data_IF_312073185093
#
_entry.id   IF_312073185093
#
_cell.length_a   1.000
_cell.length_b   1.000
_cell.length_c   1.000
_cell.angle_alpha   90.00
_cell.angle_beta   90.00
_cell.angle_gamma   90.00
#
_symmetry.space_group_name_H-M   'P 1'
#
loop_
_entity.id
_entity.type
_entity.pdbx_description
1 polymer ?
#
# COMPACT_ATOMS: atom_id res chain seq x y z
N UNK A 1 -42.59 4.45 16.55
CA UNK A 1 -42.51 4.20 18.12
C UNK A 1 -41.29 3.79 17.63
N UNK A 2 -40.36 4.02 18.48
CA UNK A 2 -38.52 2.60 18.98
C UNK A 2 -39.17 2.66 20.19
N UNK A 3 -38.82 1.40 19.99
CA UNK A 3 -38.42 0.58 20.66
C UNK A 3 -36.67 0.23 21.13
N UNK A 4 -36.54 0.84 22.24
CA UNK A 4 -34.87 0.91 22.47
C UNK A 4 -35.09 -0.90 22.98
N UNK A 5 -33.69 -1.34 22.50
CA UNK A 5 -33.74 -2.77 22.99
C UNK A 5 -32.36 -2.39 24.34
N UNK A 6 -32.72 -2.93 25.04
CA UNK A 6 -32.58 -3.12 26.35
C UNK A 6 -31.04 -3.99 26.16
N UNK A 7 -29.93 -3.70 26.35
CA UNK A 7 -29.21 -4.85 25.91
C UNK A 7 -28.83 -5.86 27.42
N UNK A 8 -30.25 -6.58 27.78
CA UNK A 8 -30.23 -7.26 28.64
C UNK A 8 -30.36 -9.31 28.04
N UNK A 9 -28.81 -9.65 27.32
CA UNK A 9 -28.98 -10.94 26.67
C UNK A 9 -29.45 -11.75 27.07
N UNK A 10 -30.15 -12.13 28.75
CA UNK A 10 -30.67 -12.90 29.22
C UNK A 10 -32.41 -14.06 29.32
N UNK A 11 -32.51 -13.11 27.87
CA UNK A 11 -33.83 -14.07 27.37
C UNK A 11 -33.78 -14.72 26.00
N UNK A 12 -33.26 -14.41 25.06
CA UNK A 12 -33.00 -14.81 23.46
C UNK A 12 -32.78 -15.91 23.75
N UNK A 13 -33.76 -17.48 23.43
CA UNK A 13 -33.42 -18.53 23.76
C UNK A 13 -33.63 -18.90 21.55
N UNK A 14 -33.09 -17.98 20.73
CA UNK A 14 -33.54 -18.04 19.40
C UNK A 14 -31.55 -18.58 19.27
N UNK A 15 -31.76 -19.83 18.61
CA UNK A 15 -30.80 -20.50 17.56
C UNK A 15 -29.94 -19.15 16.56
N UNK A 16 -28.84 -18.92 17.35
CA UNK A 16 -27.77 -17.47 16.68
C UNK A 16 -26.41 -18.44 15.62
N UNK A 17 -27.54 -19.75 15.14
CA UNK A 17 -26.59 -20.95 13.98
C UNK A 17 -26.48 -20.12 12.47
N UNK A 18 -27.46 -19.37 11.91
CA UNK A 18 -27.47 -18.91 10.51
C UNK A 18 -27.30 -17.13 10.16
N UNK A 19 -26.60 -16.46 11.66
CA UNK A 19 -25.84 -15.87 10.44
C UNK A 19 -25.11 -16.30 9.84
N UNK A 20 -25.30 -16.25 8.35
CA UNK A 20 -23.94 -16.29 7.01
C UNK A 20 -23.15 -15.59 7.74
N UNK A 21 -21.82 -15.63 7.09
CA UNK A 21 -21.02 -14.41 7.73
C UNK A 21 -20.92 -13.80 5.90
N UNK A 22 -21.54 -12.95 6.06
CA UNK A 22 -21.46 -11.72 5.29
C UNK A 22 -20.05 -11.24 4.99
N UNK A 23 -19.13 -11.65 3.87
CA UNK A 23 -18.12 -11.69 3.57
C UNK A 23 -17.60 -9.81 3.69
N UNK A 24 -17.18 -9.55 4.44
CA UNK A 24 -16.59 -8.07 4.65
C UNK A 24 -16.38 -7.20 3.64
N UNK A 25 -15.56 -7.94 2.26
CA UNK A 25 -15.00 -7.25 1.11
C UNK A 25 -16.25 -6.79 0.72
N UNK A 26 -15.79 -5.40 0.02
CA UNK A 26 -16.75 -4.68 -0.52
C UNK A 26 -16.34 -5.81 -2.12
N UNK A 27 -17.53 -5.31 -3.41
CA UNK A 27 -17.48 -5.57 -4.29
C UNK A 27 -17.13 -4.65 -5.01
N UNK A 28 -16.03 -4.58 -6.32
CA UNK A 28 -15.21 -3.63 -6.79
C UNK A 28 -16.34 -2.60 -7.73
N UNK A 29 -16.05 -1.54 -8.28
CA UNK A 29 -17.08 -1.16 -9.49
C UNK A 29 -17.14 -2.03 -10.46
N UNK A 30 -18.78 -2.45 -11.22
CA UNK A 30 -18.92 -3.14 -12.42
C UNK A 30 -17.57 -2.96 -13.62
N UNK A 31 -17.00 -2.33 -13.88
CA UNK A 31 -16.16 -1.74 -14.64
C UNK A 31 -15.05 -2.14 -13.77
N UNK A 32 -14.70 -2.71 -13.44
CA UNK A 32 -13.46 -2.88 -12.91
C UNK A 32 -12.81 -4.78 -12.69
N UNK A 33 -11.73 -5.05 -13.13
CA UNK A 33 -11.36 -6.61 -13.08
C UNK A 33 -9.78 -6.11 -12.75
N UNK A 34 -9.96 -6.44 -11.22
CA UNK A 34 -8.37 -6.10 -10.72
C UNK A 34 -7.81 -7.71 -10.10
N UNK A 35 -6.88 -8.47 -11.08
CA UNK A 35 -6.77 -10.23 -10.73
C UNK A 35 -5.20 -9.77 -9.47
N UNK A 36 -4.50 -9.01 -9.22
CA UNK A 36 -4.04 -8.85 -7.84
C UNK A 36 -4.01 -7.98 -6.97
N UNK A 37 -4.43 -7.79 -5.87
CA UNK A 37 -4.25 -6.53 -4.89
C UNK A 37 -3.22 -7.20 -4.05
N UNK A 38 -2.16 -6.05 -3.78
CA UNK A 38 -1.19 -6.18 -2.69
C UNK A 38 -0.86 -5.05 -2.08
N UNK A 39 -1.10 -5.17 -0.52
CA UNK A 39 -0.75 -4.40 0.22
C UNK A 39 0.73 -4.13 0.70
N UNK A 40 1.08 -2.84 0.39
CA UNK A 40 2.24 -2.32 1.06
C UNK A 40 1.99 -1.91 2.17
N UNK A 41 2.52 -2.65 3.43
CA UNK A 41 2.86 -1.67 4.68
C UNK A 41 4.20 -1.42 5.07
N UNK A 42 4.06 -0.47 6.17
CA UNK A 42 5.40 -0.33 6.87
C UNK A 42 5.22 0.26 8.51
N UNK A 43 5.96 -0.44 9.27
CA UNK A 43 5.72 -0.51 11.20
C UNK A 43 5.68 0.94 10.80
N UNK A 44 6.55 2.31 10.95
CA UNK A 44 5.93 3.57 10.61
C UNK A 44 6.32 4.31 9.82
N UNK A 45 5.99 5.31 10.02
CA UNK A 45 6.05 6.57 8.95
C UNK A 45 7.86 7.39 8.31
N UNK A 46 7.68 7.35 7.58
CA UNK A 46 9.29 7.58 6.66
C UNK A 46 10.17 6.46 6.53
N UNK A 47 10.10 5.12 6.38
CA UNK A 47 10.49 4.12 6.02
C UNK A 47 10.83 4.01 4.11
N UNK A 48 10.17 5.29 3.67
CA UNK A 48 10.27 4.99 2.22
C UNK A 48 8.73 4.41 1.54
N UNK A 49 7.96 4.23 2.14
CA UNK A 49 6.67 3.00 1.69
C UNK A 49 6.29 3.56 0.59
N UNK A 50 5.40 4.97 0.13
CA UNK A 50 5.08 5.18 -1.20
C UNK A 50 6.21 5.00 -2.14
N UNK A 51 7.58 5.30 -1.76
CA UNK A 51 8.55 5.17 -3.18
C UNK A 51 8.97 4.00 -3.62
N UNK A 52 8.70 2.97 -2.48
CA UNK A 52 8.65 1.04 -2.88
C UNK A 52 7.41 0.98 -3.53
N UNK A 53 6.84 1.28 -2.94
CA UNK A 53 5.20 1.35 -4.31
C UNK A 53 5.27 1.28 -4.98
N UNK A 54 5.52 3.26 -5.90
CA UNK A 54 5.43 3.45 -7.12
C UNK A 54 6.74 3.05 -7.44
N UNK A 55 7.76 2.67 -7.10
CA UNK A 55 9.08 1.70 -8.02
C UNK A 55 8.43 0.37 -8.28
N UNK A 56 7.36 -0.42 -7.74
CA UNK A 56 7.04 -1.89 -7.57
C UNK A 56 5.91 -1.37 -9.03
N UNK A 57 5.09 -0.70 -8.99
CA UNK A 57 4.01 -0.22 -9.81
C UNK A 57 5.13 -0.43 -11.20
N UNK A 58 6.00 0.57 -11.51
CA UNK A 58 6.92 1.12 -12.33
C UNK A 58 7.50 -0.15 -13.00
N UNK A 59 8.01 -0.99 -11.69
CA UNK A 59 9.03 -2.33 -12.32
C UNK A 59 8.13 -3.44 -13.00
N UNK A 60 6.50 -3.12 -12.54
CA UNK A 60 5.96 -4.57 -13.15
C UNK A 60 5.42 -3.69 -14.79
N UNK A 61 5.19 -2.32 -14.67
CA UNK A 61 4.30 -1.35 -15.87
C UNK A 61 5.17 -1.60 -17.09
N UNK A 62 6.62 -1.71 -16.74
CA UNK A 62 7.83 -1.80 -17.54
C UNK A 62 7.63 -3.32 -18.30
N UNK A 63 7.02 -3.97 -17.30
CA UNK A 63 7.47 -5.68 -17.98
C UNK A 63 5.98 -6.01 -18.88
N UNK A 64 5.53 -4.68 -18.96
CA UNK A 64 4.13 -4.41 -19.18
C UNK A 64 2.55 -5.53 -19.32
N UNK A 65 2.63 -5.11 -17.38
CA UNK A 65 1.46 -5.60 -17.10
C UNK A 65 0.94 -4.36 -16.49
N UNK A 66 -0.63 -3.98 -16.47
CA UNK A 66 -1.56 -3.33 -16.02
C UNK A 66 -1.64 -3.19 -14.82
N UNK A 67 -0.72 -1.36 -14.20
CA UNK A 67 -0.85 -1.56 -12.77
C UNK A 67 -1.40 -0.13 -12.04
N UNK A 68 -1.81 -0.78 -10.90
CA UNK A 68 -2.62 0.59 -10.53
C UNK A 68 -1.94 0.68 -9.28
N UNK A 69 -2.05 2.00 -8.52
CA UNK A 69 -1.34 2.36 -7.31
C UNK A 69 -3.05 2.78 -6.16
N UNK A 70 -3.55 2.47 -5.38
CA UNK A 70 -4.78 2.90 -4.45
C UNK A 70 -3.94 3.35 -3.39
N UNK A 71 -3.82 4.83 -2.92
CA UNK A 71 -3.17 5.58 -2.10
C UNK A 71 -3.60 5.90 -0.86
N UNK A 72 -3.76 5.24 0.04
CA UNK A 72 -4.63 4.89 1.54
C UNK A 72 -3.67 5.87 2.58
N UNK A 73 -2.67 6.11 2.12
CA UNK A 73 -1.61 7.15 3.26
C UNK A 73 -1.46 8.19 3.06
N UNK A 74 -2.37 9.09 3.90
CA UNK A 74 -2.97 10.35 3.59
C UNK A 74 -1.91 11.54 4.69
N UNK A 75 -0.89 10.62 5.29
CA UNK A 75 0.12 11.50 6.55
C UNK A 75 1.48 11.72 5.54
N UNK A 76 1.86 11.37 4.52
CA UNK A 76 2.87 11.10 3.74
C UNK A 76 2.96 11.42 2.71
N UNK A 77 4.00 11.84 1.92
CA UNK A 77 4.41 12.74 -0.05
C UNK A 77 3.14 11.86 -0.54
N UNK A 78 2.27 12.19 -1.40
CA UNK A 78 1.59 11.43 -1.48
C UNK A 78 2.24 10.65 -3.52
N UNK A 79 1.36 9.85 -3.58
CA UNK A 79 1.80 8.98 -4.84
C UNK A 79 1.48 9.89 -6.38
N UNK A 80 0.77 10.16 -6.12
CA UNK A 80 0.20 11.45 -7.04
C UNK A 80 1.20 12.24 -7.26
N UNK A 81 1.82 12.90 -6.38
CA UNK A 81 3.02 13.76 -6.33
C UNK A 81 4.31 12.90 -7.20
N UNK A 82 4.43 11.80 -6.46
CA UNK A 82 5.38 10.99 -6.83
C UNK A 82 5.45 10.64 -8.38
N UNK A 83 4.23 10.73 -9.53
CA UNK A 83 4.03 11.07 -10.68
C UNK A 83 4.17 11.88 -11.74
N UNK A 84 3.68 13.14 -10.73
CA UNK A 84 2.93 14.56 -11.43
C UNK A 84 1.79 14.53 -11.77
N UNK A 85 1.37 13.94 -10.99
CA UNK A 85 -0.66 13.88 -11.20
C UNK A 85 -0.73 15.08 -10.30
N UNK A 86 -1.70 16.12 -11.16
CA UNK A 86 -2.17 17.22 -10.67
C UNK A 86 -3.93 17.75 -10.96
N UNK A 87 -4.33 16.27 -11.23
CA UNK A 87 -5.50 16.12 -12.15
C UNK A 87 -6.44 16.10 -11.07
N UNK A 88 -7.68 17.08 -11.22
CA UNK A 88 -8.97 16.68 -10.05
C UNK A 88 -9.46 15.37 -10.77
N UNK A 89 -9.90 14.48 -9.92
CA UNK A 89 -10.32 13.48 -10.42
C UNK A 89 -12.09 13.62 -10.79
N UNK A 90 -12.35 13.06 -11.86
CA UNK A 90 -13.33 13.41 -13.25
C UNK A 90 -14.49 12.11 -12.54
N UNK A 91 -15.40 12.71 -12.52
CA UNK A 91 -16.63 11.65 -12.11
C UNK A 91 -17.37 11.45 -13.65
N UNK A 92 -17.93 9.71 -14.11
CA UNK A 92 -18.32 9.34 -15.37
C UNK A 92 -19.71 9.16 -14.44
N UNK A 93 -20.88 8.27 -15.62
CA UNK A 93 -21.93 7.92 -15.30
C UNK A 93 -21.57 6.72 -14.77
N UNK A 94 -20.27 6.30 -14.76
CA UNK A 94 -20.02 4.36 -14.59
C UNK A 94 -18.96 4.51 -13.02
N UNK A 95 -19.13 5.97 -12.45
CA UNK A 95 -17.69 5.87 -11.47
C UNK A 95 -17.01 6.87 -11.62
N UNK A 96 -16.34 7.46 -10.58
CA UNK A 96 -14.64 8.22 -10.88
C UNK A 96 -13.62 7.19 -11.70
N UNK A 97 -12.84 8.31 -12.28
CA UNK A 97 -12.24 7.86 -13.30
C UNK A 97 -10.93 8.48 -12.51
N UNK A 98 -9.78 7.10 -12.80
CA UNK A 98 -8.72 7.30 -12.28
C UNK A 98 -7.81 8.11 -12.73
N UNK A 99 -6.85 8.55 -12.06
CA UNK A 99 -5.33 9.65 -12.76
C UNK A 99 -4.68 8.68 -13.49
N UNK A 100 -4.33 9.14 -14.68
CA UNK A 100 -3.25 7.42 -15.48
C UNK A 100 -1.97 8.39 -15.63
N UNK A 101 -0.58 7.87 -15.27
CA UNK A 101 0.47 8.60 -15.60
C UNK A 101 0.85 8.37 -16.91
N UNK A 102 1.95 9.22 -17.12
CA UNK A 102 2.14 8.92 -18.90
C UNK A 102 2.63 7.52 -19.72
N UNK A 103 2.92 7.07 -18.91
CA UNK A 103 3.06 5.12 -19.14
C UNK A 103 1.87 4.78 -18.91
N UNK A 104 0.68 4.71 -18.26
CA UNK A 104 -0.24 4.27 -18.29
C UNK A 104 -0.63 3.30 -16.86
N UNK A 105 -0.12 4.40 -15.58
CA UNK A 105 -0.27 3.60 -14.21
C UNK A 105 -1.32 4.23 -13.70
N UNK A 106 -2.78 3.51 -13.66
CA UNK A 106 -3.78 3.85 -12.65
C UNK A 106 -3.25 4.56 -11.05
N UNK A 107 -3.71 5.63 -11.07
CA UNK A 107 -3.87 5.85 -9.57
C UNK A 107 -5.06 7.16 -8.76
N UNK A 108 -5.10 6.22 -7.57
CA UNK A 108 -6.31 7.10 -6.66
C UNK A 108 -5.45 7.69 -5.49
N UNK A 109 -5.90 8.50 -4.94
CA UNK A 109 -5.37 8.41 -3.79
C UNK A 109 -6.74 9.88 -2.83
N UNK A 110 -6.80 9.98 -1.88
CA UNK A 110 -7.35 10.75 -1.17
C UNK A 110 -6.55 12.54 -1.25
N UNK A 111 -5.52 12.81 -1.41
CA UNK A 111 -4.49 13.88 -2.06
C UNK A 111 -5.41 14.07 -3.24
N UNK A 112 -5.59 13.58 -3.68
CA UNK A 112 -6.35 13.97 -5.27
C UNK A 112 -7.21 14.99 -5.00
N UNK A 113 -8.35 14.20 -3.93
CA UNK A 113 -9.68 15.04 -3.28
C UNK A 113 -9.63 16.44 -2.72
N UNK A 114 -8.61 16.85 -2.50
CA UNK A 114 -7.90 18.05 -1.82
C UNK A 114 -7.93 19.16 -3.05
N UNK A 115 -8.81 20.25 -2.63
CA UNK A 115 -8.41 21.37 -3.14
C UNK A 115 -7.14 21.85 -3.29
N UNK A 116 -5.98 22.31 -2.02
CA UNK A 116 -4.62 22.51 -2.69
C UNK A 116 -4.19 21.18 -1.99
N UNK A 117 -2.54 20.65 -2.59
CA UNK A 117 -1.88 19.58 -2.44
C UNK A 117 -1.65 19.70 -0.42
N UNK A 118 -1.15 21.06 -0.06
CA UNK A 118 -0.86 21.44 1.41
C UNK A 118 -1.77 21.30 2.36
N UNK A 119 -3.02 21.57 1.74
CA UNK A 119 -4.18 21.33 2.85
C UNK A 119 -3.62 20.23 3.87
N UNK A 120 -4.25 20.69 5.45
CA UNK A 120 -4.00 19.67 6.08
C UNK A 120 -5.29 18.58 6.04
N UNK A 121 -5.12 17.29 6.15
CA UNK A 121 -6.36 16.52 6.20
C UNK A 121 -6.88 16.28 7.71
N UNK A 122 -7.96 17.15 8.16
CA UNK A 122 -8.24 16.46 9.05
C UNK A 122 -9.30 16.09 9.47
N UNK A 123 -9.24 14.76 8.82
CA UNK A 123 -10.47 13.61 8.58
C UNK A 123 -9.89 12.77 10.13
N UNK A 124 -11.40 12.16 10.41
CA UNK A 124 -11.09 11.08 11.23
C UNK A 124 -11.25 9.65 10.63
N UNK A 125 -10.24 8.68 11.44
CA UNK A 125 -9.91 7.38 10.87
C UNK A 125 -11.02 6.68 9.62
N UNK A 126 -12.34 6.50 10.54
CA UNK A 126 -13.28 5.91 9.98
C UNK A 126 -13.92 6.50 8.49
N UNK A 127 -13.74 7.72 8.41
CA UNK A 127 -14.00 8.80 7.19
C UNK A 127 -12.80 7.98 6.07
N UNK A 128 -11.41 8.11 6.25
CA UNK A 128 -10.44 7.95 5.79
C UNK A 128 -10.91 5.94 5.19
N UNK A 129 -11.00 4.88 5.91
CA UNK A 129 -11.00 4.17 5.68
C UNK A 129 -12.78 3.75 4.61
N UNK A 130 -13.55 4.46 5.02
CA UNK A 130 -14.66 4.54 3.86
C UNK A 130 -14.00 5.07 2.59
N UNK A 131 -13.59 6.31 2.78
CA UNK A 131 -13.07 6.82 1.31
C UNK A 131 -11.44 5.65 0.60
N UNK A 132 -11.24 5.04 1.17
CA UNK A 132 -10.47 3.89 0.63
C UNK A 132 -11.56 2.63 0.01
N UNK A 133 -12.55 2.42 0.83
CA UNK A 133 -13.13 1.36 0.74
C UNK A 133 -14.14 2.18 -0.56
N UNK A 134 -14.52 3.22 -0.25
CA UNK A 134 -15.70 4.12 -1.48
C UNK A 134 -14.75 3.91 -2.97
N UNK A 135 -13.02 4.05 -3.06
CA UNK A 135 -12.50 4.45 -4.35
C UNK A 135 -12.01 2.62 -4.76
N UNK A 136 -12.48 1.57 -4.10
CA UNK A 136 -12.47 0.23 -4.38
C UNK A 136 -13.64 0.12 -5.31
N UNK A 137 -14.85 0.38 -4.42
CA UNK A 137 -16.44 0.07 -5.08
C UNK A 137 -16.53 1.35 -6.34
N UNK A 138 -16.02 2.78 -6.68
CA UNK A 138 -16.81 3.23 -7.43
C UNK A 138 -15.66 3.95 -8.15
N UNK A 139 -14.53 3.73 -8.25
CA UNK A 139 -13.76 3.98 -9.37
C UNK A 139 -13.73 2.80 -10.34
N UNK A 140 -13.89 3.40 -11.54
CA UNK A 140 -13.35 2.72 -12.90
C UNK A 140 -12.21 1.74 -13.01
N UNK A 141 -11.68 1.29 -12.40
CA UNK A 141 -10.14 0.47 -12.74
C UNK A 141 -10.41 -0.27 -13.97
N UNK A 142 -10.90 -0.49 -14.57
CA UNK A 142 -10.55 -1.79 -16.07
C UNK A 142 -9.60 -2.57 -15.37
N UNK A 143 -9.67 -3.26 -16.36
CA UNK A 143 -8.32 -4.06 -16.41
C UNK A 143 -7.18 -3.81 -15.40
N UNK A 144 -6.79 -4.45 -14.62
CA UNK A 144 -5.62 -4.34 -13.91
C UNK A 144 -4.92 -5.81 -13.32
N UNK A 145 -3.50 -5.94 -13.95
CA UNK A 145 -2.71 -7.16 -13.18
C UNK A 145 -2.52 -6.61 -12.21
N UNK A 146 -2.19 -6.28 -11.44
CA UNK A 146 -1.73 -5.55 -10.09
C UNK A 146 -1.93 -4.28 -9.38
N UNK A 147 -2.71 -4.14 -8.73
CA UNK A 147 -2.94 -3.00 -8.11
C UNK A 147 -2.20 -3.28 -6.68
N UNK A 148 -1.42 -2.10 -6.51
CA UNK A 148 -0.74 -1.67 -5.34
C UNK A 148 -1.66 -1.09 -4.41
N UNK A 149 -1.94 -1.66 -2.79
CA UNK A 149 -2.28 -0.67 -1.91
C UNK A 149 -1.44 0.62 -1.11
N UNK A 150 -1.26 1.59 -1.45
CA UNK A 150 0.00 2.20 -0.11
C UNK A 150 -0.57 2.76 1.12
N UNK A 151 -0.32 1.50 1.82
CA UNK A 151 -1.20 1.32 3.36
C UNK A 151 -0.40 2.52 4.49
N UNK A 152 -1.73 3.26 5.12
CA UNK A 152 -1.21 3.97 5.94
C UNK A 152 -0.17 3.35 6.59
N UNK A 153 0.95 4.20 7.70
CA UNK A 153 1.74 3.31 8.43
C UNK A 153 1.42 2.74 9.62
N UNK A 154 1.87 2.10 9.93
CA UNK A 154 1.36 1.22 11.23
C UNK A 154 0.48 0.06 10.95
N UNK A 155 -0.09 -0.44 12.18
CA UNK A 155 -1.55 -1.37 12.59
C UNK A 155 -2.57 -0.83 13.03
N UNK A 156 -2.45 0.75 12.43
CA UNK A 156 -4.34 1.51 13.23
C UNK A 156 -5.25 0.99 12.56
N UNK A 157 -6.71 1.28 13.07
CA UNK A 157 -7.88 1.30 12.35
C UNK A 157 -8.06 1.19 10.91
N UNK A 158 -7.15 1.90 10.00
CA UNK A 158 -7.39 2.17 8.64
C UNK A 158 -6.74 1.25 7.54
N UNK A 159 -5.61 0.70 8.41
CA UNK A 159 -5.01 -0.36 7.88
C UNK A 159 -5.73 -1.33 8.14
N UNK A 160 -6.69 -2.10 9.64
CA UNK A 160 -7.28 -2.89 9.54
C UNK A 160 -8.52 -3.19 8.76
N UNK A 161 -9.14 -2.20 8.84
CA UNK A 161 -10.64 -1.87 7.62
C UNK A 161 -10.34 -1.81 6.24
N UNK A 162 -8.94 -1.26 5.91
CA UNK A 162 -8.36 -1.99 4.73
C UNK A 162 -8.11 -3.33 4.32
N UNK A 163 -7.64 -3.47 5.35
CA UNK A 163 -7.71 -5.37 4.73
C UNK A 163 -9.02 -6.25 5.42
N UNK A 164 -10.03 -5.79 5.65
CA UNK A 164 -11.86 -6.08 5.95
C UNK A 164 -12.22 -5.90 4.62
N UNK A 165 -11.79 -4.49 4.11
CA UNK A 165 -12.81 -4.59 2.90
C UNK A 165 -12.34 -4.73 1.68
N UNK A 166 -10.90 -4.69 1.24
CA UNK A 166 -10.38 -5.26 0.32
C UNK A 166 -9.98 -6.69 -0.09
N UNK A 167 -9.65 -7.30 -1.13
CA UNK A 167 -9.44 -8.60 -1.50
C UNK A 167 -7.83 -8.30 -1.76
N UNK A 168 -7.43 -8.78 -0.36
CA UNK A 168 -5.83 -8.33 -0.18
C UNK A 168 -5.43 -9.82 -0.30
N UNK A 169 -4.40 -9.81 -1.75
CA UNK A 169 -3.84 -11.26 -2.23
C UNK A 169 -2.63 -11.58 -1.65
N UNK A 170 -2.05 -10.60 -1.12
CA UNK A 170 -0.68 -10.33 -0.15
C UNK A 170 -0.11 -9.59 -0.11
N UNK A 171 1.05 -9.28 0.84
CA UNK A 171 1.57 -8.35 1.70
C UNK A 171 3.11 -8.43 1.06
N UNK A 172 3.34 -6.85 0.96
CA UNK A 172 5.09 -6.49 1.06
C UNK A 172 5.25 -5.26 2.36
N UNK A 173 6.38 -5.72 2.73
CA UNK A 173 6.45 -5.13 4.26
C UNK A 173 7.53 -4.52 4.26
N UNK A 174 7.40 -3.03 4.04
CA UNK A 174 8.32 -2.14 3.75
C UNK A 174 9.37 -1.46 5.57
N UNK A 175 10.75 -2.02 5.09
CA UNK A 175 11.38 -1.42 6.67
C UNK A 175 12.57 -0.23 6.27
N UNK A 176 13.22 -0.35 7.38
CA UNK A 176 14.79 0.14 7.02
C UNK A 176 15.58 0.13 8.42
N UNK A 177 17.22 -0.10 8.00
CA UNK A 177 17.85 -1.11 8.85
C UNK A 177 17.40 -0.22 10.74
N UNK A 178 17.11 1.31 10.49
CA UNK A 178 16.40 1.71 12.12
C UNK A 178 15.09 1.62 12.50
N UNK A 179 14.57 0.67 11.15
CA UNK A 179 13.20 0.38 12.24
C UNK A 179 13.27 -1.15 12.44
N UNK A 180 14.08 -1.84 12.13
CA UNK A 180 14.02 -3.08 12.64
C UNK A 180 14.15 -3.30 14.19
N UNK A 181 13.10 -2.83 14.73
CA UNK A 181 13.13 -2.84 16.37
C UNK A 181 11.68 -4.31 16.16
N UNK A 182 12.26 -5.66 16.12
CA UNK A 182 11.56 -6.37 16.47
C UNK A 182 9.96 -6.26 16.50
N UNK A 183 9.48 -5.53 17.03
CA UNK A 183 8.34 -5.17 17.52
C UNK A 183 7.63 -4.43 16.75
N UNK A 184 8.08 -3.86 15.64
CA UNK A 184 7.26 -3.23 14.91
C UNK A 184 6.60 -3.95 14.11
N UNK A 185 7.98 -4.68 13.48
CA UNK A 185 7.62 -5.63 12.26
C UNK A 185 6.80 -6.81 12.54
N UNK A 186 7.00 -7.32 14.07
CA UNK A 186 6.22 -8.51 14.93
C UNK A 186 4.63 -8.06 14.78
N UNK A 187 4.14 -6.64 14.77
CA UNK A 187 2.79 -6.02 14.74
C UNK A 187 2.26 -6.32 13.44
N UNK A 188 3.05 -6.03 12.13
CA UNK A 188 2.56 -6.15 10.86
C UNK A 188 2.16 -7.76 10.85
N UNK A 189 3.45 -8.28 11.09
CA UNK A 189 3.30 -10.36 10.42
C UNK A 189 2.05 -10.75 11.15
N UNK A 190 1.86 -10.22 12.48
CA UNK A 190 0.72 -10.96 13.54
C UNK A 190 -0.37 -10.20 12.87
N UNK A 191 -0.73 -8.70 12.37
CA UNK A 191 -1.99 -8.60 11.67
C UNK A 191 -2.33 -9.34 10.42
N UNK A 192 -1.74 -9.35 9.31
CA UNK A 192 -1.49 -10.94 8.28
C UNK A 192 -1.69 -11.97 8.48
N UNK A 193 -1.00 -12.81 9.33
CA UNK A 193 -1.28 -13.91 10.06
C UNK A 193 -3.05 -13.94 10.38
N UNK A 194 -3.51 -12.84 10.83
CA UNK A 194 -5.13 -12.71 12.12
C UNK A 194 -5.89 -12.67 10.75
N UNK A 195 -5.39 -11.63 9.50
CA UNK A 195 -6.03 -11.67 8.08
C UNK A 195 -6.58 -13.26 7.40
N UNK A 196 -5.56 -13.85 7.73
CA UNK A 196 -5.26 -15.03 6.99
C UNK A 196 -4.82 -14.83 5.28
N UNK A 197 -3.88 -13.46 5.03
CA UNK A 197 -3.26 -12.77 4.10
C UNK A 197 -1.30 -13.27 4.25
N UNK A 198 -1.44 -13.98 3.01
CA UNK A 198 -0.02 -14.03 2.51
C UNK A 198 0.98 -13.23 2.37
N UNK A 199 2.37 -13.03 3.48
CA UNK A 199 3.27 -12.08 3.25
C UNK A 199 4.08 -12.84 2.34
N UNK A 200 3.99 -11.94 1.30
CA UNK A 200 5.51 -11.91 -0.24
C UNK A 200 6.87 -11.69 0.23
N UNK A 201 7.57 -10.87 1.11
CA UNK A 201 8.58 -10.80 1.13
C UNK A 201 8.56 -9.14 2.14
N UNK A 202 10.17 -9.24 2.63
CA UNK A 202 10.50 -7.33 2.87
C UNK A 202 10.77 -7.05 1.62
N UNK A 203 11.09 -5.99 1.77
CA UNK A 203 11.61 -4.30 1.13
C UNK A 203 12.69 -4.07 1.91
N UNK A 204 13.79 -3.81 2.12
CA UNK A 204 14.21 -2.56 2.82
C UNK A 204 14.78 -1.62 2.26
N UNK A 205 14.42 -0.42 2.67
CA UNK A 205 14.99 0.70 1.92
C UNK A 205 16.00 1.24 3.17
N UNK A 206 17.14 2.16 2.32
CA UNK A 206 17.86 2.71 2.71
C UNK A 206 18.90 1.84 3.66
N UNK A 207 19.10 0.98 3.01
CA UNK A 207 20.04 -0.10 3.58
C UNK A 207 21.40 0.15 3.60
N UNK A 208 22.06 1.09 2.64
CA UNK A 208 23.36 1.64 2.76
C UNK A 208 23.49 2.83 1.40
N UNK A 209 24.79 3.33 1.82
CA UNK A 209 24.78 4.53 0.68
C UNK A 209 26.02 4.07 -0.27
N UNK A 210 25.53 4.08 -1.03
CA UNK A 210 27.16 3.75 -2.01
C UNK A 210 27.30 5.36 -2.87
N UNK A 211 28.73 4.90 -2.22
CA UNK A 211 29.41 6.46 -2.67
C UNK A 211 30.04 6.48 -3.75
N UNK A 212 29.48 7.54 -4.48
CA UNK A 212 30.12 7.92 -6.09
C UNK A 212 31.22 7.99 -6.51
N UNK A 213 32.15 8.75 -5.47
CA UNK A 213 33.60 9.01 -5.77
C UNK A 213 34.65 7.46 -6.04
N UNK A 214 33.86 6.14 -5.02
CA UNK A 214 35.08 5.75 -4.72
C UNK A 214 34.04 4.06 -4.71
N UNK A 215 33.18 4.29 -4.89
CA UNK A 215 32.04 2.91 -4.97
C UNK A 215 31.73 1.40 -3.47
N UNK A 216 32.46 2.65 -2.67
CA UNK A 216 32.39 1.92 -1.45
C UNK A 216 30.60 1.62 -0.90
N UNK A 217 30.41 1.08 -0.18
CA UNK A 217 28.54 0.92 0.81
C UNK A 217 29.10 1.49 1.96
N UNK A 218 28.22 2.42 2.23
CA UNK A 218 28.59 2.87 3.57
C UNK A 218 26.62 2.75 4.36
N UNK A 219 26.75 1.98 5.28
CA UNK A 219 25.89 1.43 6.68
C UNK A 219 25.69 2.75 7.20
N UNK A 220 25.27 4.00 6.84
CA UNK A 220 24.58 4.91 7.36
C UNK A 220 23.65 5.06 8.18
N UNK A 221 22.71 3.78 8.00
CA UNK A 221 21.74 4.12 9.80
C UNK A 221 21.69 2.11 10.56
N UNK A 222 23.50 2.30 10.26
CA UNK A 222 23.87 0.65 10.79
C UNK A 222 23.63 -0.44 10.57
N UNK A 223 24.04 -2.10 10.60
CA UNK A 223 24.15 -3.12 10.21
C UNK A 223 23.00 -3.28 10.13
N UNK A 224 22.13 -3.96 9.19
CA UNK A 224 20.89 -4.87 8.61
C UNK A 224 20.74 -5.65 9.47
N UNK A 225 19.48 -6.06 10.24
CA UNK A 225 19.12 -6.77 11.06
C UNK A 225 18.18 -7.83 10.76
N UNK A 226 17.64 -7.68 9.24
CA UNK A 226 16.25 -7.97 8.39
C UNK A 226 16.86 -9.50 7.99
N UNK A 227 17.79 -10.17 8.12
CA UNK A 227 17.91 -11.71 7.79
C UNK A 227 17.54 -12.50 9.11
N UNK A 228 18.10 -11.70 9.48
CA UNK A 228 17.70 -12.71 11.43
C UNK A 228 16.36 -12.44 11.63
N UNK A 229 15.59 -11.19 11.45
CA UNK A 229 13.55 -11.16 11.60
C UNK A 229 13.10 -12.06 10.49
N UNK A 230 13.56 -11.76 9.07
CA UNK A 230 13.05 -12.30 7.96
C UNK A 230 13.00 -14.15 8.07
N UNK A 231 14.40 -15.05 8.59
CA UNK A 231 14.28 -15.67 9.10
C UNK A 231 13.34 -16.24 10.01
N UNK A 232 13.04 -15.36 11.04
CA UNK A 232 12.42 -15.48 12.46
C UNK A 232 11.04 -15.92 12.23
N UNK A 233 10.63 -15.63 10.94
CA UNK A 233 8.93 -15.28 10.88
C UNK A 233 8.85 -15.99 9.46
N UNK A 234 10.30 -16.88 8.40
CA UNK A 234 10.03 -17.29 7.38
C UNK A 234 9.32 -16.61 6.17
N UNK A 235 9.87 -15.18 5.69
CA UNK A 235 9.32 -14.44 4.98
C UNK A 235 10.39 -14.17 4.43
N UNK A 236 10.67 -14.05 3.15
CA UNK A 236 12.08 -14.17 2.12
C UNK A 236 12.30 -12.37 2.47
N UNK A 237 13.71 -12.32 1.85
CA UNK A 237 13.82 -10.71 1.78
C UNK A 237 13.86 -10.55 -0.10
N UNK A 238 12.99 -9.67 -0.40
CA UNK A 238 12.37 -9.38 -1.90
C UNK A 238 14.06 -8.07 -2.40
N UNK A 239 14.05 -7.56 -1.29
CA UNK A 239 14.82 -6.04 -2.14
C UNK A 239 15.38 -5.31 -0.80
N UNK A 240 16.28 -4.84 -1.05
CA UNK A 240 17.73 -4.20 -0.33
C UNK A 240 17.91 -2.65 -1.12
N UNK A 241 17.41 -1.63 -1.17
CA UNK A 241 17.34 -0.68 -1.61
C UNK A 241 18.26 0.25 -1.16
N UNK A 242 19.28 1.11 -2.02
CA UNK A 242 20.26 2.17 -1.50
C UNK A 242 19.69 3.49 -0.99
N UNK A 243 20.32 4.01 0.11
CA UNK A 243 19.80 5.40 0.11
C UNK A 243 20.34 5.97 -1.71
N UNK A 244 19.57 6.65 -1.98
CA UNK A 244 19.92 7.25 -3.75
C UNK A 244 19.25 8.57 -3.96
N UNK A 245 20.23 9.90 -3.65
CA UNK A 245 19.49 10.96 -4.16
C UNK A 245 18.63 11.25 -5.24
N UNK A 246 19.30 10.52 -6.42
CA UNK A 246 18.55 10.40 -7.85
C UNK A 246 17.21 9.92 -7.78
N UNK A 247 16.70 9.25 -7.11
CA UNK A 247 15.90 8.52 -6.39
C UNK A 247 14.85 9.85 -5.82
N UNK A 248 15.13 10.32 -4.63
CA UNK A 248 14.45 11.43 -3.71
C UNK A 248 13.88 12.41 -5.04
N UNK A 249 15.07 12.66 -5.99
CA UNK A 249 15.15 13.73 -6.50
C UNK A 249 13.92 13.65 -8.03
N UNK A 250 13.95 12.67 -8.32
CA UNK A 250 12.64 11.95 -9.35
C UNK A 250 11.29 11.98 -8.46
N UNK A 251 11.74 11.37 -7.48
CA UNK A 251 9.96 11.69 -6.14
C UNK A 251 9.56 12.80 -6.51
N UNK A 252 10.23 14.09 -6.03
CA UNK A 252 10.49 15.07 -5.55
C UNK A 252 9.43 16.48 -6.77
N UNK A 253 10.41 15.51 -8.09
CA UNK A 253 9.78 16.30 -9.70
C UNK A 253 8.41 15.42 -10.32
N UNK A 254 7.89 14.76 -9.66
CA UNK A 254 6.59 13.81 -10.28
C UNK A 254 7.02 12.56 -11.55
N UNK A 255 8.54 12.55 -11.44
CA UNK A 255 8.78 11.38 -12.25
C UNK A 255 9.34 9.83 -12.13
N UNK A 256 8.96 9.77 -11.28
CA UNK A 256 9.19 8.15 -10.69
C UNK A 256 9.23 7.14 -11.80
N UNK A 257 8.61 7.44 -12.97
CA UNK A 257 8.74 6.53 -14.07
C UNK A 257 9.77 6.17 -14.80
N UNK A 258 10.96 7.65 -14.18
CA UNK A 258 12.18 7.93 -15.01
C UNK A 258 13.26 6.68 -13.58
N UNK A 259 12.78 5.99 -12.31
CA UNK A 259 13.58 6.13 -11.59
C UNK A 259 14.51 4.68 -11.83
N UNK A 260 15.91 4.61 -11.25
CA UNK A 260 16.27 3.54 -11.33
C UNK A 260 15.34 2.16 -10.59
N UNK A 261 15.88 1.13 -11.04
CA UNK A 261 14.82 -0.30 -11.26
C UNK A 261 15.66 -1.47 -11.06
N UNK A 262 17.01 -1.21 -11.11
CA UNK A 262 17.72 -2.34 -10.81
C UNK A 262 17.41 -2.87 -9.03
N UNK A 263 17.56 -1.86 -8.11
CA UNK A 263 17.51 -2.33 -6.76
C UNK A 263 16.29 -3.29 -6.33
N UNK A 264 14.86 -3.31 -7.25
CA UNK A 264 13.96 -3.67 -6.88
C UNK A 264 13.33 -4.90 -7.97
N UNK A 265 14.10 -4.71 -9.43
CA UNK A 265 13.82 -5.75 -10.30
C UNK A 265 13.51 -7.30 -10.04
N UNK A 266 14.33 -7.63 -9.39
CA UNK A 266 14.45 -9.09 -8.66
C UNK A 266 12.97 -9.42 -7.76
N UNK A 267 12.01 -8.05 -7.25
CA UNK A 267 11.11 -8.29 -6.24
C UNK A 267 10.01 -8.24 -7.36
N UNK A 268 10.02 -6.93 -8.50
CA UNK A 268 9.06 -7.24 -8.87
C UNK A 268 9.23 -7.93 -9.92
N UNK A 269 10.11 -9.31 -10.33
CA UNK A 269 10.12 -10.40 -11.03
C UNK A 269 9.46 -11.66 -10.34
N UNK A 270 10.35 -11.71 -9.12
CA UNK A 270 9.09 -12.69 -7.82
C UNK A 270 7.59 -12.24 -7.99
N UNK A 271 7.30 -10.91 -8.20
CA UNK A 271 5.92 -10.61 -7.73
C UNK A 271 4.91 -10.66 -9.50
N UNK A 272 5.46 -10.81 -10.55
CA UNK A 272 4.97 -11.11 -11.59
C UNK A 272 4.29 -12.22 -11.87
N UNK A 273 4.81 -13.11 -10.81
CA UNK A 273 4.83 -15.10 -10.89
C UNK A 273 3.58 -15.52 -9.98
N UNK A 274 3.25 -14.69 -8.69
CA UNK A 274 2.04 -15.09 -7.44
C UNK A 274 0.84 -14.96 -8.61
#
# INVERSE_FOLDING_TARGET
MSESCSGNCASCGESCSDRKHESLLAEANPNSHVKKVIAVVSGKGGVGKSTVTSMLAVALSKMGLKTAVLDADITGPSIPKAFGLHTEIEASEAGMVPAVTKEGIKVMSINLLLPEETDPVLWRGPILASAVKQFWTDVCWGDVDYMFVDMPPGTGDVALTVFQSLPIDGIILVTSPQDLVQMIVGKAVKMARMMNVPIYGFVENYSFFRCPDCGKEHKIFGESKLDEVALSYSIPVLARLPIDPETARLFDQGRMEEVPLEGIAAAATILSRV
#
